data_IF_165141209238
#
_entry.id   IF_165141209238
#
_cell.length_a   1.000
_cell.length_b   1.000
_cell.length_c   1.000
_cell.angle_alpha   90.00
_cell.angle_beta   90.00
_cell.angle_gamma   90.00
#
_symmetry.space_group_name_H-M   'P 1'
#
loop_
_entity.id
_entity.type
_entity.pdbx_description
1 polymer ?
#
# COMPACT_ATOMS: atom_id res chain seq x y z
N UNK A 1 9.87 -15.22 -10.02
CA UNK A 1 9.41 -14.07 -9.47
C UNK A 1 10.62 -13.14 -9.80
N UNK A 2 9.98 -11.79 -9.86
CA UNK A 2 10.62 -10.64 -10.95
C UNK A 2 11.52 -9.57 -10.36
N UNK A 3 11.62 -9.76 -9.02
CA UNK A 3 12.20 -9.06 -7.55
C UNK A 3 13.81 -8.74 -8.82
N UNK A 4 14.27 -7.72 -8.77
CA UNK A 4 15.28 -7.79 -9.21
C UNK A 4 15.94 -6.40 -7.87
N UNK A 5 17.18 -6.12 -7.77
CA UNK A 5 18.27 -5.05 -7.58
C UNK A 5 18.52 -3.97 -8.55
N UNK A 6 18.13 -2.95 -8.97
CA UNK A 6 18.71 -2.07 -10.03
C UNK A 6 19.72 -0.67 -9.47
N UNK A 7 20.75 -0.66 -9.16
CA UNK A 7 21.55 0.38 -8.66
C UNK A 7 21.06 0.57 -7.32
N UNK A 8 20.96 -0.59 -6.62
CA UNK A 8 20.62 -0.37 -5.17
C UNK A 8 19.52 -0.60 -5.10
N UNK A 9 18.57 -0.26 -5.43
CA UNK A 9 16.91 -0.26 -5.52
C UNK A 9 15.84 -1.26 -5.85
N UNK A 10 15.18 -1.96 -5.20
CA UNK A 10 14.32 -3.03 -5.40
C UNK A 10 12.90 -2.77 -6.78
N UNK A 11 13.09 -3.72 -7.41
CA UNK A 11 12.26 -3.19 -8.49
C UNK A 11 11.54 -4.32 -8.60
N UNK A 12 10.19 -4.45 -9.19
CA UNK A 12 9.44 -5.61 -9.71
C UNK A 12 8.40 -5.31 -10.86
N UNK A 13 8.08 -6.37 -11.55
CA UNK A 13 7.19 -5.99 -12.41
C UNK A 13 5.73 -6.44 -12.06
N UNK A 14 5.57 -7.06 -11.00
CA UNK A 14 3.68 -7.43 -10.70
C UNK A 14 3.52 -6.93 -9.43
N UNK A 15 2.29 -6.47 -8.93
CA UNK A 15 1.92 -6.15 -7.47
C UNK A 15 2.23 -7.29 -6.93
N UNK A 16 1.87 -8.63 -7.19
CA UNK A 16 2.20 -10.02 -6.29
C UNK A 16 3.69 -10.05 -5.70
N UNK A 17 4.73 -9.37 -6.91
CA UNK A 17 6.28 -9.58 -6.16
C UNK A 17 6.44 -7.93 -5.08
N UNK A 18 5.59 -7.45 -5.00
CA UNK A 18 5.32 -6.38 -4.25
C UNK A 18 5.12 -7.17 -2.91
N UNK A 19 3.86 -7.73 -3.17
CA UNK A 19 3.60 -8.64 -1.75
C UNK A 19 4.41 -9.51 -0.99
N UNK A 20 5.16 -10.00 -2.46
CA UNK A 20 6.60 -10.83 -1.94
C UNK A 20 7.86 -9.99 -0.95
N UNK A 21 7.92 -8.91 -1.84
CA UNK A 21 9.02 -7.84 -1.02
C UNK A 21 8.13 -7.59 0.35
N UNK A 22 7.46 -7.03 0.75
CA UNK A 22 6.91 -6.97 1.83
C UNK A 22 7.05 -7.94 3.09
N UNK A 23 6.65 -9.16 2.51
CA UNK A 23 6.99 -10.25 3.41
C UNK A 23 8.78 -10.69 3.74
N UNK A 24 8.97 -10.07 3.15
CA UNK A 24 11.15 -10.02 3.47
C UNK A 24 11.23 -8.77 4.27
N UNK A 25 10.58 -7.93 4.66
CA UNK A 25 10.96 -6.81 5.01
C UNK A 25 11.82 -7.50 6.00
N UNK A 26 12.69 -6.60 6.64
CA UNK A 26 13.37 -6.76 8.05
C UNK A 26 13.37 -4.88 8.43
N UNK A 27 14.00 -5.27 10.16
CA UNK A 27 13.49 -4.27 10.93
C UNK A 27 12.16 -4.02 11.21
N UNK A 28 11.27 -4.53 10.97
CA UNK A 28 9.75 -4.16 11.27
C UNK A 28 9.19 -5.24 11.90
N UNK A 29 7.72 -5.62 12.18
CA UNK A 29 7.33 -6.75 12.75
C UNK A 29 6.92 -7.67 11.86
N UNK A 30 7.08 -9.03 12.01
CA UNK A 30 6.98 -10.07 10.83
C UNK A 30 5.44 -9.64 10.11
N UNK A 31 5.34 -9.51 8.51
CA UNK A 31 4.24 -9.24 8.21
C UNK A 31 3.83 -10.38 7.75
N UNK A 32 2.62 -10.70 8.43
CA UNK A 32 1.55 -11.74 8.18
C UNK A 32 0.90 -12.56 7.25
N UNK A 33 0.20 -11.18 6.78
CA UNK A 33 -1.07 -10.71 5.98
C UNK A 33 -0.46 -10.19 5.02
N UNK A 34 -1.01 -9.89 3.70
CA UNK A 34 -0.97 -8.95 2.77
C UNK A 34 -1.76 -9.01 1.54
N UNK A 35 -2.39 -7.46 1.27
CA UNK A 35 -3.45 -7.88 0.62
C UNK A 35 -2.84 -6.70 -0.60
N UNK A 36 -3.22 -6.93 -1.41
CA UNK A 36 -3.33 -5.96 -2.99
C UNK A 36 -4.30 -5.40 -3.48
N UNK A 37 -4.19 -3.81 -3.16
CA UNK A 37 -5.57 -2.41 -3.45
C UNK A 37 -6.33 -2.96 -4.65
N UNK A 38 -7.43 -2.98 -4.91
CA UNK A 38 -8.13 -2.35 -5.91
C UNK A 38 -9.15 -1.72 -5.54
N UNK A 39 -9.83 -1.09 -6.65
CA UNK A 39 -11.30 0.11 -6.36
C UNK A 39 -12.24 -0.38 -6.51
N UNK A 40 -13.22 -0.74 -5.42
CA UNK A 40 -13.99 -1.16 -4.96
C UNK A 40 -15.26 -0.40 -5.51
N UNK A 41 -15.28 0.46 -6.49
CA UNK A 41 -16.32 0.72 -6.80
C UNK A 41 -16.98 0.10 -8.08
N UNK A 42 -18.54 -0.19 -7.69
CA UNK A 42 -19.18 -0.98 -8.88
C UNK A 42 -19.05 -0.87 -10.63
N UNK A 43 -18.44 0.07 -11.19
CA UNK A 43 -17.46 0.33 -12.17
C UNK A 43 -16.67 -0.78 -12.30
N UNK A 44 -15.59 -1.47 -11.79
CA UNK A 44 -14.66 -2.13 -12.03
C UNK A 44 -14.95 -3.62 -11.64
N UNK A 45 -16.21 -4.31 -11.25
CA UNK A 45 -16.34 -5.66 -10.91
C UNK A 45 -15.86 -6.78 -12.23
N UNK A 46 -16.22 -6.35 -13.17
CA UNK A 46 -15.66 -7.07 -14.23
C UNK A 46 -14.32 -6.88 -14.80
N UNK A 47 -13.34 -5.58 -14.70
CA UNK A 47 -12.42 -5.07 -14.89
C UNK A 47 -11.65 -4.52 -13.40
N UNK A 48 -11.31 -5.34 -12.45
CA UNK A 48 -10.75 -4.43 -11.34
C UNK A 48 -9.39 -3.24 -11.87
N UNK A 49 -9.62 -2.34 -10.91
CA UNK A 49 -8.98 -0.96 -11.59
C UNK A 49 -7.56 -0.56 -10.02
N UNK A 50 -6.38 -1.17 -10.53
CA UNK A 50 -5.55 -1.14 -9.71
C UNK A 50 -4.30 -0.30 -9.35
N UNK A 51 -4.44 0.70 -10.50
CA UNK A 51 -3.69 1.94 -10.65
C UNK A 51 -4.07 2.88 -9.58
N UNK A 52 -3.19 3.96 -9.12
CA UNK A 52 -3.80 4.79 -8.03
C UNK A 52 -2.94 6.27 -7.94
N UNK A 53 -3.11 6.77 -7.93
CA UNK A 53 -2.27 8.08 -6.74
C UNK A 53 -2.73 7.81 -5.63
N UNK A 54 -1.36 7.81 -4.72
CA UNK A 54 -1.40 7.83 -3.55
C UNK A 54 -0.87 9.25 -2.47
N UNK A 55 -1.67 9.28 -1.75
CA UNK A 55 -1.29 10.46 -0.68
C UNK A 55 -0.84 10.02 0.70
N UNK A 56 0.53 10.33 1.14
CA UNK A 56 1.06 9.72 2.39
C UNK A 56 1.68 10.68 3.42
N UNK A 57 1.76 10.92 4.29
CA UNK A 57 2.17 11.05 5.37
C UNK A 57 3.22 10.18 6.62
N UNK A 58 3.88 9.88 6.67
CA UNK A 58 4.98 8.54 7.11
C UNK A 58 4.91 8.85 8.40
N UNK A 59 5.30 10.53 8.92
CA UNK A 59 5.50 10.83 10.39
C UNK A 59 3.90 10.85 11.11
N UNK A 60 2.68 11.03 10.54
CA UNK A 60 1.74 10.70 10.97
C UNK A 60 0.61 9.56 10.68
N UNK A 61 1.51 8.78 9.99
CA UNK A 61 0.75 7.59 9.42
C UNK A 61 -0.50 7.49 8.83
N UNK A 62 -1.12 8.77 8.08
CA UNK A 62 -2.31 9.14 7.52
C UNK A 62 -1.83 8.59 6.03
N UNK A 63 -3.00 7.89 4.84
CA UNK A 63 -2.90 7.89 3.53
C UNK A 63 -3.80 7.61 3.35
N UNK A 64 -3.94 7.91 1.53
CA UNK A 64 -5.40 7.92 0.93
C UNK A 64 -4.50 7.14 -0.57
N UNK A 65 -5.59 6.64 -0.85
CA UNK A 65 -5.35 5.98 -2.74
C UNK A 65 -6.49 6.67 -3.41
N UNK A 66 -5.99 7.18 -4.51
CA UNK A 66 -7.36 7.54 -5.23
C UNK A 66 -6.86 7.29 -6.86
N UNK A 67 -8.65 6.08 -7.12
CA UNK A 67 -8.00 5.44 -8.08
C UNK A 67 -7.85 6.62 -9.65
N UNK A 68 -6.80 6.17 -10.37
CA UNK A 68 -6.46 6.51 -11.27
C UNK A 68 -7.80 6.56 -12.70
N UNK A 69 -8.80 5.21 -12.53
CA UNK A 69 -9.63 5.52 -13.31
C UNK A 69 -11.41 6.21 -13.32
N UNK A 70 -11.39 6.26 -12.01
CA UNK A 70 -12.70 6.91 -11.54
C UNK A 70 -12.46 7.68 -10.42
N UNK A 71 -11.26 8.14 -10.54
CA UNK A 71 -11.07 9.34 -8.91
C UNK A 71 -11.46 9.02 -7.82
N UNK A 72 -12.51 7.57 -7.48
CA UNK A 72 -12.78 7.57 -6.00
C UNK A 72 -11.07 7.77 -5.14
N UNK A 73 -11.49 8.59 -3.89
CA UNK A 73 -10.41 8.21 -2.92
C UNK A 73 -11.02 7.46 -1.76
N UNK A 74 -9.87 6.65 -1.18
CA UNK A 74 -10.25 5.65 -0.45
C UNK A 74 -9.20 5.60 1.27
N UNK A 75 -9.13 6.43 2.11
CA UNK A 75 -8.59 6.54 3.44
C UNK A 75 -8.21 5.05 3.68
N UNK A 76 -6.36 5.07 4.01
CA UNK A 76 -6.07 3.99 4.74
C UNK A 76 -7.09 4.11 6.45
N UNK A 77 -7.76 3.18 6.82
CA UNK A 77 -8.22 2.84 8.28
C UNK A 77 -8.90 4.12 8.56
N UNK A 78 -7.94 4.86 9.85
CA UNK A 78 -8.61 5.90 10.36
C UNK A 78 -7.85 7.31 9.55
N UNK A 79 -7.52 7.12 8.76
CA UNK A 79 -6.95 8.48 7.89
C UNK A 79 -7.33 9.63 8.06
N UNK A 80 -8.99 9.08 7.45
CA UNK A 80 -10.16 10.72 7.11
C UNK A 80 -9.98 11.60 8.51
N UNK A 81 -9.93 10.67 9.76
CA UNK A 81 -10.03 11.71 11.06
C UNK A 81 -8.70 12.31 11.31
N UNK A 82 -7.52 11.87 10.95
CA UNK A 82 -6.51 12.05 11.13
C UNK A 82 -5.84 13.06 9.85
N UNK A 83 -6.05 12.83 9.01
CA UNK A 83 -5.83 13.66 7.88
C UNK A 83 -5.01 15.03 7.77
N UNK A 84 -3.70 14.84 7.66
CA UNK A 84 -2.71 15.94 7.40
C UNK A 84 -2.55 16.90 6.28
N UNK A 85 -3.46 16.50 5.01
CA UNK A 85 -3.38 16.97 3.76
C UNK A 85 -1.92 16.70 2.86
N UNK A 86 -1.34 15.38 3.22
CA UNK A 86 0.05 15.31 2.66
C UNK A 86 -0.14 15.44 1.06
N UNK A 87 1.26 15.84 0.64
CA UNK A 87 1.52 15.87 -0.92
C UNK A 87 0.89 14.23 -1.49
N UNK A 88 0.97 14.44 -3.04
CA UNK A 88 1.10 13.47 -3.47
C UNK A 88 2.27 12.73 -3.59
N UNK A 89 2.26 10.87 -3.30
CA UNK A 89 3.52 10.29 -3.66
C UNK A 89 4.19 10.68 -4.89
N UNK A 90 5.37 10.71 -5.37
CA UNK A 90 5.79 10.56 -6.67
C UNK A 90 7.36 9.50 -6.62
N UNK A 91 7.00 8.94 -7.32
CA UNK A 91 8.43 7.93 -7.42
C UNK A 91 9.73 8.63 -7.11
N UNK A 92 11.22 7.98 -6.47
CA UNK A 92 11.91 8.59 -6.26
C UNK A 92 12.54 8.31 -7.43
N UNK A 93 12.87 7.10 -8.00
CA UNK A 93 13.63 6.97 -9.12
C UNK A 93 12.98 7.63 -10.58
N UNK A 94 11.36 7.49 -11.13
CA UNK A 94 11.42 8.12 -12.08
C UNK A 94 10.47 9.32 -11.67
N UNK A 95 9.98 9.87 -10.71
CA UNK A 95 9.38 10.84 -10.53
C UNK A 95 8.06 10.68 -10.84
N UNK A 96 7.07 9.78 -11.71
CA UNK A 96 5.88 9.03 -12.01
C UNK A 96 5.19 9.25 -10.70
N UNK A 97 3.61 9.45 -10.85
CA UNK A 97 3.11 9.39 -9.48
C UNK A 97 1.93 7.85 -9.89
N UNK A 98 1.76 7.10 -10.45
CA UNK A 98 1.44 6.56 -10.58
C UNK A 98 1.85 5.12 -10.21
N UNK A 99 0.62 4.43 -9.58
CA UNK A 99 1.16 3.00 -8.48
C UNK A 99 0.13 1.95 -8.65
N UNK A 100 0.89 0.49 -8.40
CA UNK A 100 -0.26 -0.68 -7.55
C UNK A 100 0.21 -0.03 -5.99
N UNK A 101 -0.78 -0.38 -5.38
CA UNK A 101 -0.53 -0.66 -3.94
C UNK A 101 -0.68 -1.98 -2.92
N UNK A 102 0.19 -2.41 -2.68
CA UNK A 102 -0.42 -3.35 -1.38
C UNK A 102 -0.19 -2.96 0.33
N UNK A 103 -0.71 -3.84 0.65
CA UNK A 103 -0.45 -3.97 2.18
C UNK A 103 -0.07 -4.73 2.88
N UNK A 104 0.84 -4.95 3.96
CA UNK A 104 1.48 -5.93 4.92
C UNK A 104 0.94 -5.49 6.21
N UNK A 105 0.51 -6.44 6.44
CA UNK A 105 -0.17 -6.28 8.42
C UNK A 105 0.43 -7.54 9.26
N UNK A 106 1.24 -6.90 9.78
CA UNK A 106 1.38 -7.75 11.22
C UNK A 106 -0.02 -8.01 12.25
N UNK A 107 -0.59 -9.39 12.11
CA UNK A 107 -0.91 -10.22 13.71
C UNK A 107 -0.64 -10.79 14.48
N UNK A 108 -1.22 -10.95 15.65
CA UNK A 108 -1.26 -11.84 16.39
C UNK A 108 -1.99 -12.61 16.68
N UNK A 109 -2.09 -13.83 16.37
CA UNK A 109 -3.72 -14.31 16.13
C UNK A 109 -4.57 -13.93 15.17
N UNK A 110 -5.65 -13.73 15.42
CA UNK A 110 -6.54 -13.04 14.72
C UNK A 110 -6.45 -11.48 15.30
N UNK A 111 -5.30 -10.86 16.02
CA UNK A 111 -5.79 -9.80 16.03
C UNK A 111 -4.40 -8.84 15.44
N UNK A 112 -4.85 -7.68 14.46
CA UNK A 112 -3.86 -6.86 13.93
C UNK A 112 -3.03 -5.88 14.63
N UNK A 113 -1.62 -5.72 14.83
CA UNK A 113 -1.30 -4.50 15.58
C UNK A 113 -0.26 -3.51 15.13
N UNK A 114 -0.15 -3.79 13.57
CA UNK A 114 0.72 -3.28 12.68
C UNK A 114 0.66 -3.24 11.37
N UNK A 115 0.35 -2.36 10.69
CA UNK A 115 0.31 -2.11 9.08
C UNK A 115 0.93 -1.43 8.22
N UNK A 116 1.46 -1.70 6.86
CA UNK A 116 2.36 -0.75 6.07
C UNK A 116 2.05 -0.81 4.86
N UNK A 117 2.11 0.20 4.19
CA UNK A 117 1.39 0.93 2.62
C UNK A 117 2.97 0.59 2.48
N UNK A 118 2.43 -0.04 1.14
CA UNK A 118 3.80 0.20 0.53
C UNK A 118 3.24 -0.09 -1.43
N UNK A 119 3.89 0.84 -2.20
CA UNK A 119 3.88 0.46 -3.74
C UNK A 119 4.86 0.40 -4.37
N UNK A 120 4.32 -0.18 -5.77
CA UNK A 120 5.19 -0.54 -6.37
C UNK A 120 5.08 0.71 -8.27
N UNK A 121 5.90 1.42 -8.36
CA UNK A 121 5.62 2.18 -9.61
C UNK A 121 5.27 1.31 -11.30
N UNK A 122 4.22 2.22 -10.92
CA UNK A 122 3.67 1.25 -12.63
C UNK A 122 4.55 1.63 -13.75
N UNK A 123 5.26 2.81 -13.53
CA UNK A 123 6.27 3.41 -14.55
C UNK A 123 7.77 2.45 -14.60
N UNK A 124 8.49 2.58 -13.72
CA UNK A 124 9.71 1.59 -13.85
C UNK A 124 9.93 0.15 -12.57
N UNK A 125 9.00 0.06 -11.82
CA UNK A 125 8.99 -1.08 -11.23
C UNK A 125 9.52 -0.84 -9.58
N UNK A 126 9.42 0.31 -9.62
CA UNK A 126 10.23 0.60 -8.22
C UNK A 126 9.45 0.46 -6.77
N UNK A 127 10.14 0.15 -6.21
CA UNK A 127 9.35 -0.91 -4.73
C UNK A 127 9.65 0.18 -3.40
N UNK A 128 8.59 0.72 -2.82
CA UNK A 128 8.51 1.52 -1.53
C UNK A 128 7.59 1.61 -0.55
N UNK A 129 7.84 1.78 0.31
CA UNK A 129 7.07 1.45 1.77
C UNK A 129 6.66 3.38 1.65
N UNK A 130 5.44 3.51 1.71
CA UNK A 130 5.08 5.42 2.34
C UNK A 130 4.56 5.15 3.49
N UNK A 131 4.05 4.20 4.55
CA UNK A 131 3.63 4.91 5.68
C UNK A 131 3.36 3.31 6.49
N UNK A 132 3.05 4.18 8.07
CA UNK A 132 2.90 2.95 8.66
C UNK A 132 2.39 2.96 10.08
N UNK A 133 1.03 2.45 10.53
CA UNK A 133 0.41 2.57 11.65
C UNK A 133 0.58 1.46 12.63
N UNK A 134 0.39 1.89 13.73
CA UNK A 134 0.31 0.73 14.99
C UNK A 134 -0.99 0.43 15.01
N UNK A 135 -1.36 -0.16 15.23
CA UNK A 135 -3.46 -0.62 15.84
C UNK A 135 -3.60 -1.06 16.80
N UNK A 136 -4.97 -0.70 17.66
CA UNK A 136 -5.06 -1.33 18.71
C UNK A 136 -5.50 -2.15 19.26
N UNK A 137 -5.01 -3.68 18.61
CA UNK A 137 -5.61 -4.77 18.64
C UNK A 137 -6.92 -5.09 18.04
N UNK A 138 -6.60 -4.83 16.62
CA UNK A 138 -8.06 -4.70 15.50
C UNK A 138 -8.41 -5.95 15.16
N UNK A 139 -9.44 -6.31 15.14
CA UNK A 139 -9.64 -8.15 14.74
C UNK A 139 -9.17 -7.61 13.08
N UNK A 140 -8.18 -8.92 12.79
CA UNK A 140 -7.70 -8.76 11.42
C UNK A 140 -8.98 -8.72 10.81
N UNK A 141 -10.30 -9.45 10.60
CA UNK A 141 -11.08 -9.85 9.57
C UNK A 141 -11.34 -7.99 9.35
N UNK A 142 -11.49 -7.10 10.31
CA UNK A 142 -11.72 -5.95 10.46
C UNK A 142 -10.94 -5.11 9.08
N UNK A 143 -10.04 -5.89 9.29
CA UNK A 143 -8.62 -4.89 8.71
C UNK A 143 -8.94 -5.50 7.36
N UNK A 144 -8.96 -6.70 6.95
CA UNK A 144 -8.84 -7.01 5.67
C UNK A 144 -10.22 -6.73 5.20
N UNK A 145 -11.36 -6.41 5.61
CA UNK A 145 -12.66 -5.63 5.08
C UNK A 145 -12.31 -4.25 4.81
N UNK A 146 -11.60 -3.28 5.71
CA UNK A 146 -11.21 -1.60 4.79
C UNK A 146 -10.31 -1.62 4.09
N UNK A 147 -9.26 -3.11 3.56
CA UNK A 147 -8.30 -2.55 2.74
C UNK A 147 -9.01 -2.60 1.26
#
# INVERSE_FOLDING_TARGET
>A
MTLRTVAGRQTAETVNDLQTWLRGLDGCPPITHTAAARCRMPMHEDEPATWFYVEADAAAGVARTRCLACGDARPLLDSAQRWTFPAAWSCFNCRQSIAEVAYGVHADGDRATWIVMSVRCVECGHLAGVTDQVLQDVPMDDVLEAL
#
